data_IF_386891119528
#
_entry.id   IF_386891119528
#
_cell.length_a   1.000
_cell.length_b   1.000
_cell.length_c   1.000
_cell.angle_alpha   90.00
_cell.angle_beta   90.00
_cell.angle_gamma   90.00
#
_symmetry.space_group_name_H-M   'P 1'
#
loop_
_entity.id
_entity.type
_entity.pdbx_description
1 polymer ?
#
# COMPACT_ATOMS: atom_id res chain seq x y z
N UNK A 1 5.82 7.55 6.96
CA UNK A 1 5.08 8.02 5.29
C UNK A 1 3.47 7.52 5.28
N UNK A 2 3.03 8.14 6.78
CA UNK A 2 1.68 7.65 7.55
C UNK A 2 0.70 8.24 6.60
N UNK A 3 0.80 9.76 6.43
CA UNK A 3 -0.07 10.52 5.45
C UNK A 3 -0.55 10.00 4.00
N UNK A 4 0.89 9.39 3.52
CA UNK A 4 0.63 8.68 2.02
C UNK A 4 -0.03 7.31 2.39
N UNK A 5 -0.08 6.26 3.17
CA UNK A 5 -0.43 5.27 3.42
C UNK A 5 -2.12 6.07 4.12
N UNK A 6 -2.41 6.70 4.89
CA UNK A 6 -3.59 7.02 5.24
C UNK A 6 -4.37 7.58 3.94
N UNK A 7 -4.22 8.08 3.05
CA UNK A 7 -4.81 8.43 1.54
C UNK A 7 -4.78 7.23 0.58
N UNK A 8 -3.87 6.35 0.81
CA UNK A 8 -4.10 5.04 0.25
C UNK A 8 -5.17 3.99 0.51
N UNK A 9 -5.35 3.88 2.12
CA UNK A 9 -6.09 3.08 2.72
C UNK A 9 -7.99 3.74 2.50
N UNK A 10 -7.94 5.39 2.66
CA UNK A 10 -9.33 6.03 2.58
C UNK A 10 -9.29 5.74 1.13
N UNK A 11 -8.99 5.39 0.05
CA UNK A 11 -9.18 5.59 -1.09
C UNK A 11 -9.86 3.85 -1.59
N UNK A 12 -8.71 3.21 -1.04
CA UNK A 12 -9.19 1.84 -1.41
C UNK A 12 -10.47 1.26 -0.59
N UNK A 13 -10.62 2.07 0.85
CA UNK A 13 -12.27 1.25 1.30
C UNK A 13 -13.31 2.05 0.36
N UNK A 14 -13.16 3.11 0.04
CA UNK A 14 -14.39 4.13 -0.79
C UNK A 14 -14.53 2.89 -2.34
N UNK A 15 -12.94 2.46 -2.94
CA UNK A 15 -13.38 1.28 -4.15
C UNK A 15 -13.88 0.27 -3.75
N UNK A 16 -13.46 -0.23 -2.22
CA UNK A 16 -14.58 -1.33 -1.84
C UNK A 16 -15.94 -1.40 -1.77
N UNK A 17 -16.23 -0.45 -0.93
CA UNK A 17 -17.81 0.18 -0.63
C UNK A 17 -18.21 0.14 -2.13
N UNK A 18 -17.74 1.38 -2.67
CA UNK A 18 -18.48 1.06 -4.29
C UNK A 18 -18.60 -0.01 -5.52
N UNK A 19 -17.16 -0.80 -4.70
CA UNK A 19 -17.59 -2.09 -5.88
C UNK A 19 -18.31 -2.74 -5.41
N UNK A 20 -18.58 -3.08 -4.19
CA UNK A 20 -19.29 -3.83 -3.74
C UNK A 20 -20.87 -3.27 -3.63
N UNK A 21 -21.61 -2.42 -3.89
CA UNK A 21 -22.75 -1.77 -3.97
C UNK A 21 -23.07 -2.13 -5.39
N UNK A 22 -21.69 -1.72 -6.64
CA UNK A 22 -22.33 -2.25 -7.88
C UNK A 22 -22.13 -3.92 -8.46
N UNK A 23 -21.49 -4.56 -7.35
CA UNK A 23 -21.74 -6.35 -7.68
C UNK A 23 -22.87 -6.79 -7.66
N UNK A 24 -23.04 -7.41 -9.10
CA UNK A 24 -24.09 -8.09 -9.49
C UNK A 24 -23.16 -9.40 -10.33
N UNK A 25 -24.34 -10.26 -10.48
CA UNK A 25 -23.95 -11.39 -10.99
C UNK A 25 -23.23 -11.62 -12.58
N UNK A 26 -24.18 -10.77 -13.16
CA UNK A 26 -23.80 -9.83 -14.83
C UNK A 26 -22.51 -8.84 -14.88
N UNK A 27 -22.14 -8.47 -13.53
CA UNK A 27 -21.19 -7.48 -13.63
C UNK A 27 -20.11 -7.89 -12.78
N UNK A 28 -19.70 -8.76 -12.59
CA UNK A 28 -18.32 -8.92 -11.21
C UNK A 28 -17.34 -8.17 -11.00
N UNK A 29 -17.76 -7.30 -9.98
CA UNK A 29 -16.65 -6.10 -9.54
C UNK A 29 -16.02 -7.15 -8.75
N UNK A 30 -15.91 -7.89 -8.13
CA UNK A 30 -15.24 -8.25 -7.09
C UNK A 30 -14.82 -9.63 -7.00
N UNK A 31 -13.74 -10.42 -6.32
CA UNK A 31 -13.18 -9.61 -5.59
C UNK A 31 -12.39 -8.46 -5.52
N UNK A 32 -12.48 -7.90 -4.74
CA UNK A 32 -10.82 -6.63 -5.10
C UNK A 32 -9.57 -7.20 -4.08
N UNK A 33 -8.71 -6.78 -5.31
CA UNK A 33 -7.51 -7.31 -4.70
C UNK A 33 -6.38 -5.85 -4.43
N UNK A 34 -6.01 -6.08 -3.75
CA UNK A 34 -4.71 -4.74 -2.98
C UNK A 34 -3.79 -4.48 -4.05
N UNK A 35 -3.29 -3.38 -4.18
CA UNK A 35 -2.40 -3.24 -4.92
C UNK A 35 -0.73 -2.42 -4.52
N UNK A 36 -1.24 -2.23 -3.46
CA UNK A 36 0.30 -1.41 -2.75
C UNK A 36 1.61 -2.48 -2.72
N UNK A 37 1.56 -3.51 -2.78
CA UNK A 37 2.81 -4.58 -3.35
C UNK A 37 2.89 -4.51 -4.42
N UNK A 38 4.29 -3.74 -4.85
CA UNK A 38 4.58 -3.69 -6.70
C UNK A 38 5.06 -4.93 -7.05
N UNK A 39 5.87 -5.85 -6.50
CA UNK A 39 5.70 -7.29 -6.91
C UNK A 39 4.66 -8.43 -7.21
N UNK A 40 3.30 -7.87 -6.25
CA UNK A 40 2.68 -8.21 -6.98
C UNK A 40 1.74 -7.78 -7.83
N UNK A 41 1.94 -6.42 -8.27
CA UNK A 41 1.11 -5.93 -8.85
C UNK A 41 1.76 -5.78 -10.67
N UNK A 42 3.46 -6.21 -10.52
CA UNK A 42 3.85 -6.79 -11.56
C UNK A 42 3.94 -8.20 -12.12
N UNK A 43 3.65 -8.71 -10.87
CA UNK A 43 3.30 -10.10 -11.48
C UNK A 43 2.20 -10.24 -12.23
N UNK A 44 0.33 -9.65 -11.51
CA UNK A 44 -0.66 -9.53 -11.98
C UNK A 44 -0.69 -9.01 -13.40
N UNK A 45 -0.26 -8.10 -13.89
CA UNK A 45 -0.12 -7.12 -14.96
C UNK A 45 1.02 -8.28 -16.41
N UNK A 46 2.11 -8.76 -15.64
CA UNK A 46 2.97 -9.00 -16.68
C UNK A 46 2.69 -10.70 -17.12
N UNK A 47 2.12 -11.69 -16.21
CA UNK A 47 2.15 -12.86 -16.08
C UNK A 47 0.79 -13.29 -15.64
N UNK A 48 -0.04 -12.97 -15.31
CA UNK A 48 -1.88 -12.90 -15.25
C UNK A 48 -2.64 -12.63 -15.96
N UNK A 49 -2.43 -11.26 -16.43
CA UNK A 49 -3.27 -10.30 -16.95
C UNK A 49 -4.56 -9.90 -16.86
N UNK A 50 -5.53 -9.95 -18.07
CA UNK A 50 -6.76 -9.27 -17.81
C UNK A 50 -8.00 -10.31 -16.76
N UNK A 51 -7.63 -11.48 -16.71
CA UNK A 51 -8.24 -12.05 -15.98
C UNK A 51 -8.01 -11.75 -14.31
N UNK A 52 -7.05 -10.91 -14.30
CA UNK A 52 -6.70 -10.59 -12.79
C UNK A 52 -6.79 -8.60 -12.51
N UNK A 53 -6.10 -7.99 -13.58
CA UNK A 53 -5.65 -7.01 -13.22
C UNK A 53 -7.52 -5.96 -13.19
N UNK A 54 -8.60 -6.28 -13.73
CA UNK A 54 -9.94 -5.61 -13.06
C UNK A 54 -10.16 -5.95 -11.82
N UNK A 55 -9.59 -7.00 -11.06
CA UNK A 55 -9.86 -7.34 -9.51
C UNK A 55 -9.20 -6.32 -8.65
N UNK A 56 -7.74 -5.96 -9.34
CA UNK A 56 -6.82 -4.89 -8.93
C UNK A 56 -7.24 -3.37 -7.96
N UNK A 57 -7.01 -2.90 -6.93
CA UNK A 57 -7.55 -2.16 -6.58
C UNK A 57 -6.62 -0.69 -7.16
N UNK A 58 -7.61 -0.23 -7.40
CA UNK A 58 -6.49 1.45 -8.25
C UNK A 58 -5.96 2.61 -7.52
N UNK A 59 -6.81 2.35 -6.33
CA UNK A 59 -5.82 3.47 -5.61
C UNK A 59 -4.13 3.24 -5.04
N UNK A 60 -3.54 3.90 -5.52
CA UNK A 60 -1.91 4.28 -5.66
C UNK A 60 -1.24 3.95 -4.07
N UNK A 61 -0.31 3.10 -4.46
CA UNK A 61 0.51 2.96 -3.40
C UNK A 61 0.97 4.19 -2.33
N UNK A 62 0.78 3.91 -1.22
CA UNK A 62 1.66 5.27 0.01
C UNK A 62 2.91 5.52 -0.85
N UNK A 63 4.07 4.65 -1.78
CA UNK A 63 4.80 5.72 -2.12
C UNK A 63 4.34 6.15 -3.78
N UNK A 64 3.42 6.23 -4.57
CA UNK A 64 3.18 6.96 -5.87
C UNK A 64 2.42 8.24 -5.28
N UNK A 65 1.56 8.23 -3.77
CA UNK A 65 0.85 9.04 -3.73
C UNK A 65 2.07 10.36 -2.63
N UNK A 66 3.05 9.71 -2.00
CA UNK A 66 3.83 10.95 -1.48
C UNK A 66 4.64 11.52 -2.68
N UNK A 67 5.09 10.60 -3.84
CA UNK A 67 5.53 11.14 -5.18
C UNK A 67 4.70 12.44 -5.48
N UNK A 68 3.66 12.30 -5.57
CA UNK A 68 2.44 13.00 -6.06
C UNK A 68 2.38 14.12 -5.03
N UNK A 69 2.12 13.91 -3.59
CA UNK A 69 1.81 14.81 -2.81
C UNK A 69 3.40 15.87 -2.50
N UNK A 70 4.49 15.51 -2.60
CA UNK A 70 5.88 15.92 -3.02
C UNK A 70 5.73 16.79 -3.75
N UNK A 71 5.90 16.33 -5.09
CA UNK A 71 6.00 16.70 -6.36
C UNK A 71 4.73 17.58 -6.72
N UNK A 72 4.12 17.68 -5.99
CA UNK A 72 2.79 18.60 -6.85
C UNK A 72 2.55 19.80 -5.50
N UNK A 73 2.08 19.30 -4.67
CA UNK A 73 1.24 20.26 -3.63
C UNK A 73 2.39 20.72 -2.87
N UNK A 74 3.30 19.98 -2.30
CA UNK A 74 4.91 20.79 -1.26
C UNK A 74 5.40 21.61 -2.16
N UNK A 75 5.98 21.28 -3.86
CA UNK A 75 6.46 21.65 -4.78
C UNK A 75 5.62 23.07 -4.71
N UNK A 76 4.37 23.13 -5.04
CA UNK A 76 3.35 24.63 -5.20
C UNK A 76 3.50 25.59 -4.09
N UNK A 77 3.92 24.77 -2.93
CA UNK A 77 3.80 25.44 -1.60
C UNK A 77 5.08 26.19 -1.16
N UNK A 78 5.89 25.78 -1.87
CA UNK A 78 7.68 26.33 -1.54
C UNK A 78 8.21 27.12 -3.24
N UNK A 79 6.58 27.60 -3.38
CA UNK A 79 6.94 28.14 -4.60
C UNK A 79 8.27 27.33 -5.56
N UNK A 80 8.25 26.31 -5.58
CA UNK A 80 9.47 25.03 -6.21
C UNK A 80 9.14 24.78 -7.40
N UNK A 81 9.86 24.45 -8.96
CA UNK A 81 9.34 23.29 -9.45
C UNK A 81 9.57 22.22 -9.17
N UNK A 82 8.77 21.18 -9.57
CA UNK A 82 8.95 19.92 -9.22
C UNK A 82 10.34 19.66 -9.67
N UNK A 83 10.93 19.62 -10.57
CA UNK A 83 12.53 19.24 -11.00
C UNK A 83 13.44 19.59 -10.21
N UNK A 84 13.04 20.88 -9.21
CA UNK A 84 14.28 21.14 -8.28
C UNK A 84 14.01 20.25 -7.07
N UNK A 85 13.57 19.37 -6.62
CA UNK A 85 12.77 18.72 -5.11
C UNK A 85 13.55 17.48 -5.99
N UNK A 86 14.87 17.06 -5.12
CA UNK A 86 15.25 15.38 -5.05
C UNK A 86 14.40 14.57 -4.18
N UNK A 87 13.84 13.92 -4.10
CA UNK A 87 12.41 12.51 -3.43
C UNK A 87 13.65 11.37 -3.73
N UNK A 88 13.39 11.46 -2.07
CA UNK A 88 14.50 10.49 -1.84
C UNK A 88 13.51 8.96 -0.79
N UNK A 89 12.97 7.85 -1.43
CA UNK A 89 12.06 7.24 -0.29
C UNK A 89 13.13 6.24 0.09
N UNK A 90 12.99 5.90 1.62
CA UNK A 90 13.89 4.99 2.25
C UNK A 90 12.92 3.74 2.19
N UNK A 91 13.01 1.96 1.75
CA UNK A 91 11.72 1.08 1.80
C UNK A 91 12.47 -0.11 2.11
N UNK A 92 11.56 -1.07 2.44
CA UNK A 92 11.92 -2.84 2.64
C UNK A 92 12.35 -3.33 1.62
N UNK A 93 11.90 -2.77 0.78
CA UNK A 93 11.45 -3.68 -1.24
C UNK A 93 12.27 -3.35 -1.81
N UNK A 94 13.17 -4.38 -2.68
CA UNK A 94 13.74 -3.77 -4.47
C UNK A 94 11.96 -3.57 -5.33
N UNK A 95 11.36 -3.96 -5.14
CA UNK A 95 9.98 -3.97 -5.94
C UNK A 95 9.83 -1.95 -5.54
N UNK A 96 9.71 -1.73 -4.86
CA UNK A 96 9.87 -0.04 -4.55
C UNK A 96 10.94 0.39 -5.79
N UNK A 97 11.78 0.32 -6.10
CA UNK A 97 12.64 0.53 -7.19
C UNK A 97 12.23 0.51 -8.68
N UNK A 98 11.64 -0.70 -9.22
CA UNK A 98 10.51 -0.94 -9.71
C UNK A 98 9.47 0.08 -10.32
N UNK A 99 8.77 0.36 -8.80
CA UNK A 99 7.34 0.87 -8.75
C UNK A 99 7.77 2.36 -9.41
N UNK A 100 9.13 3.28 -8.87
CA UNK A 100 9.28 4.26 -9.07
C UNK A 100 9.74 4.77 -10.73
N UNK A 101 10.74 4.06 -11.13
CA UNK A 101 10.74 3.46 -12.70
C UNK A 101 9.36 3.92 -13.27
N UNK A 102 7.96 3.14 -12.95
CA UNK A 102 6.84 2.77 -13.96
C UNK A 102 6.33 4.06 -13.66
N UNK A 103 6.62 5.37 -12.75
CA UNK A 103 5.87 6.24 -12.59
C UNK A 103 6.79 7.33 -13.99
N UNK A 104 7.83 7.21 -14.66
CA UNK A 104 8.48 7.87 -15.94
C UNK A 104 7.59 7.70 -16.70
N UNK A 105 6.21 7.22 -16.94
CA UNK A 105 5.02 7.94 -17.94
C UNK A 105 4.35 8.92 -17.34
N UNK A 106 4.84 10.50 -18.08
CA UNK A 106 3.58 11.73 -17.18
C UNK A 106 2.56 11.83 -17.28
N UNK A 107 1.85 11.53 -16.27
CA UNK A 107 0.67 11.80 -15.59
C UNK A 107 0.20 12.95 -16.07
N UNK A 108 -0.88 13.60 -16.83
CA UNK A 108 -0.98 14.63 -16.77
C UNK A 108 -0.75 15.97 -15.73
N UNK A 109 -0.67 15.60 -14.23
CA UNK A 109 0.10 16.15 -13.67
C UNK A 109 1.20 16.28 -13.13
N UNK A 110 2.26 16.05 -13.88
CA UNK A 110 3.35 15.68 -13.49
C UNK A 110 4.24 15.43 -14.28
N UNK A 111 5.34 16.29 -14.52
CA UNK A 111 6.11 16.81 -16.02
C UNK A 111 7.46 15.53 -15.11
N UNK A 112 7.70 15.34 -13.91
CA UNK A 112 8.64 15.06 -13.58
C UNK A 112 8.16 13.22 -12.91
N UNK A 113 9.18 12.60 -12.14
CA UNK A 113 9.35 11.39 -11.25
C UNK A 113 8.52 11.58 -9.96
N UNK A 114 7.86 10.93 -9.74
CA UNK A 114 7.51 10.87 -8.22
C UNK A 114 8.46 10.88 -7.18
N UNK A 115 9.28 9.82 -7.48
CA UNK A 115 10.20 9.47 -6.67
C UNK A 115 11.81 9.27 -7.64
N UNK A 116 12.99 10.28 -7.02
CA UNK A 116 14.03 10.62 -7.86
C UNK A 116 15.30 9.06 -7.77
N UNK A 117 15.06 8.56 -5.90
CA UNK A 117 15.68 7.40 -5.60
C UNK A 117 14.82 6.45 -4.71
N UNK A 118 15.12 5.32 -5.12
CA UNK A 118 14.51 4.51 -3.51
C UNK A 118 15.96 3.53 -3.60
N UNK A 119 16.17 3.85 -2.13
CA UNK A 119 17.15 2.78 -1.35
C UNK A 119 16.38 2.23 -0.18
N UNK A 120 17.09 1.27 0.12
CA UNK A 120 16.62 -0.22 0.98
C UNK A 120 17.41 0.11 2.20
N UNK A 121 16.34 -0.58 3.09
CA UNK A 121 17.19 -0.30 4.17
C UNK A 121 18.23 -1.54 4.08
N UNK A 122 18.17 -2.08 3.96
CA UNK A 122 20.04 -2.77 3.53
C UNK A 122 21.39 -2.02 3.21
N UNK A 123 20.68 -1.16 2.18
CA UNK A 123 21.38 -0.16 1.42
C UNK A 123 21.73 0.75 2.69
N UNK A 124 20.74 1.60 2.74
CA UNK A 124 21.05 2.58 4.26
C UNK A 124 22.42 2.18 5.23
N UNK A 125 22.04 1.04 5.74
CA UNK A 125 22.95 0.64 6.26
C UNK A 125 24.09 0.24 5.84
N UNK A 126 24.72 0.03 4.73
CA UNK A 126 25.83 -0.16 4.17
C UNK A 126 26.29 0.84 3.89
N UNK A 127 25.25 2.21 3.53
CA UNK A 127 25.85 3.49 3.18
C UNK A 127 26.53 4.43 4.62
N UNK A 128 25.86 3.63 5.91
CA UNK A 128 26.54 4.29 7.41
C UNK A 128 27.54 3.80 7.80
N UNK A 129 27.73 2.07 7.03
CA UNK A 129 28.58 1.58 7.58
C UNK A 129 29.94 2.21 7.06
N UNK A 130 29.88 1.91 5.69
CA UNK A 130 31.21 3.10 4.95
C UNK A 130 31.71 4.37 5.30
N UNK A 131 30.74 5.52 6.24
CA UNK A 131 30.77 6.43 6.69
C UNK A 131 31.21 7.00 7.73
N UNK A 132 31.11 5.40 8.56
CA UNK A 132 31.40 5.64 10.11
C UNK A 132 30.56 6.94 10.48
N UNK A 133 29.10 7.18 9.93
CA UNK A 133 28.20 7.50 10.58
C UNK A 133 27.20 6.54 11.95
N UNK A 134 26.69 7.45 13.18
CA UNK A 134 26.51 6.87 13.98
C UNK A 134 24.76 7.58 13.99
N UNK A 135 23.25 6.38 14.28
CA UNK A 135 22.64 7.49 14.04
C UNK A 135 22.17 7.98 15.48
N UNK A 136 21.71 9.14 15.80
CA UNK A 136 20.78 9.92 17.05
C UNK A 136 19.32 10.17 16.25
N UNK A 137 19.09 10.24 17.16
CA UNK A 137 17.32 10.06 17.58
C UNK A 137 17.27 11.68 17.37
N UNK A 138 16.24 11.84 16.49
CA UNK A 138 16.13 13.18 15.64
C UNK A 138 14.72 13.64 15.06
N UNK A 139 14.60 14.61 15.55
CA UNK A 139 12.37 15.03 15.58
C UNK A 139 12.61 14.74 13.56
N UNK A 140 11.59 14.76 13.38
CA UNK A 140 10.89 14.34 11.94
C UNK A 140 10.49 15.53 11.12
N UNK A 141 10.99 15.93 10.57
CA UNK A 141 10.23 17.23 9.72
C UNK A 141 8.86 16.80 9.20
N UNK A 142 8.40 17.93 9.22
CA UNK A 142 6.51 17.96 8.63
C UNK A 142 6.63 18.54 7.52
N UNK A 143 5.55 17.94 6.22
CA UNK A 143 5.61 18.89 5.15
C UNK A 143 4.88 19.90 5.22
N UNK A 144 4.51 20.58 6.46
CA UNK A 144 3.25 21.05 6.73
C UNK A 144 3.71 22.36 7.42
N UNK A 145 5.13 22.90 8.18
CA UNK A 145 5.61 23.91 8.07
C UNK A 145 6.55 23.59 9.83
N UNK A 146 6.94 24.73 10.56
CA UNK A 146 7.87 25.06 11.49
C UNK A 146 7.05 23.47 12.61
N UNK A 147 5.76 22.93 13.01
CA UNK A 147 5.62 21.67 13.35
C UNK A 147 6.43 20.87 13.45
N UNK A 148 7.22 20.28 14.24
CA UNK A 148 8.34 18.89 14.25
C UNK A 148 6.86 17.86 14.83
N UNK A 149 6.69 16.54 14.34
CA UNK A 149 6.12 15.63 14.57
C UNK A 149 7.21 14.80 15.31
N UNK A 150 6.38 15.01 16.69
CA UNK A 150 7.14 14.49 18.12
C UNK A 150 6.95 13.20 17.98
N UNK A 151 6.26 12.63 17.90
CA UNK A 151 5.56 11.27 17.99
C UNK A 151 5.19 10.62 16.28
N UNK A 152 5.99 9.67 15.88
CA UNK A 152 5.57 8.56 14.72
C UNK A 152 4.21 8.42 15.09
N UNK A 153 3.51 8.33 14.09
CA UNK A 153 1.87 7.60 13.94
C UNK A 153 1.94 6.34 13.22
N UNK A 154 0.85 5.13 13.36
CA UNK A 154 0.84 4.47 12.83
C UNK A 154 -0.70 4.14 12.27
N UNK A 155 -1.14 3.87 11.43
CA UNK A 155 -2.96 3.54 10.79
C UNK A 155 -2.81 2.21 11.36
N UNK A 156 -4.11 1.88 11.72
CA UNK A 156 -4.80 0.92 12.29
C UNK A 156 -4.21 -0.34 11.68
N UNK A 157 -3.51 -1.59 12.42
CA UNK A 157 -2.82 -2.80 11.93
C UNK A 157 -1.80 -3.47 12.93
N UNK A 158 -2.36 -4.37 13.08
CA UNK A 158 -0.88 -4.98 13.98
C UNK A 158 0.37 -5.34 13.31
N UNK A 159 0.90 -5.27 12.17
CA UNK A 159 1.53 -5.15 10.76
C UNK A 159 1.92 -3.93 10.33
N UNK A 160 2.87 -3.61 9.31
CA UNK A 160 3.25 -2.72 8.29
C UNK A 160 2.00 -2.45 7.19
N UNK A 161 1.16 -3.56 7.08
CA UNK A 161 0.07 -3.42 6.04
C UNK A 161 -1.42 -3.61 6.40
N UNK A 162 -1.47 -2.85 7.35
CA UNK A 162 -3.12 -2.63 7.92
C UNK A 162 -4.16 -2.34 7.04
N UNK A 163 -4.32 -2.58 5.78
CA UNK A 163 -5.59 -2.39 4.98
C UNK A 163 -6.82 -3.03 5.24
N UNK A 164 -6.59 -4.70 5.60
CA UNK A 164 -7.48 -5.42 5.20
C UNK A 164 -8.08 -5.34 6.45
N UNK A 165 -7.82 -5.01 8.29
CA UNK A 165 -8.35 -4.68 8.88
C UNK A 165 -8.89 -3.22 8.99
N UNK A 166 -8.42 -2.66 8.42
CA UNK A 166 -9.36 -0.69 8.41
C UNK A 166 -10.34 -1.02 7.76
N UNK A 167 -10.30 -1.49 5.81
CA UNK A 167 -11.27 -1.75 5.42
C UNK A 167 -12.15 -2.15 5.61
N UNK A 168 -11.84 -3.43 6.15
CA UNK A 168 -13.04 -4.57 7.01
C UNK A 168 -13.87 -3.73 8.03
N UNK A 169 -13.42 -3.11 8.75
CA UNK A 169 -13.87 -2.39 9.61
C UNK A 169 -15.27 -1.30 9.27
N UNK A 170 -14.17 -0.60 8.48
CA UNK A 170 -15.09 0.14 8.06
C UNK A 170 -16.11 0.01 7.05
N UNK A 171 -16.49 -1.05 6.19
CA UNK A 171 -17.18 -1.64 5.15
C UNK A 171 -18.36 -2.55 6.06
N UNK A 172 -18.02 -3.12 7.48
CA UNK A 172 -18.58 -3.61 8.22
C UNK A 172 -19.56 -2.14 8.53
N UNK A 173 -18.76 -1.29 9.19
CA UNK A 173 -20.19 0.12 9.64
C UNK A 173 -20.83 0.50 8.72
N UNK A 174 -20.35 0.78 7.44
CA UNK A 174 -20.87 1.92 6.40
C UNK A 174 -21.75 0.68 5.70
N UNK A 175 -21.64 -0.73 5.29
CA UNK A 175 -22.70 -1.64 4.85
C UNK A 175 -23.42 -2.36 5.40
N UNK A 176 -23.30 -2.15 6.39
CA UNK A 176 -24.11 -3.20 7.45
C UNK A 176 -24.46 -2.57 8.85
N UNK A 177 -23.82 -1.40 8.85
CA UNK A 177 -24.11 -0.47 10.83
C UNK A 177 -23.80 -1.62 11.62
N UNK A 178 -22.82 -2.49 11.52
CA UNK A 178 -22.15 -3.24 12.67
C UNK A 178 -20.59 -2.85 12.89
N UNK A 179 -20.70 -1.86 14.14
CA UNK A 179 -19.19 -1.96 14.87
C UNK A 179 -18.51 -2.84 15.32
N UNK A 180 -17.03 -3.48 14.42
CA UNK A 180 -16.28 -3.93 14.55
C UNK A 180 -15.28 -3.54 15.48
N UNK A 181 -14.92 -3.56 17.04
CA UNK A 181 -13.64 -3.09 17.24
C UNK A 181 -12.30 -3.97 17.27
N UNK A 182 -12.81 -5.18 17.55
CA UNK A 182 -11.54 -6.19 17.13
C UNK A 182 -11.57 -7.27 16.43
N UNK A 183 -10.29 -6.96 15.45
CA UNK A 183 -10.92 -7.92 14.11
C UNK A 183 -9.75 -9.66 14.51
N UNK A 184 -11.03 -10.53 14.39
CA UNK A 184 -10.31 -11.99 14.51
C UNK A 184 -10.48 -12.61 13.15
N UNK A 185 -8.82 -13.08 13.18
CA UNK A 185 -8.24 -13.66 12.32
C UNK A 185 -8.35 -14.88 12.29
N UNK A 186 -8.64 -15.52 11.41
CA UNK A 186 -8.95 -17.30 11.63
C UNK A 186 -7.59 -17.42 10.67
N UNK A 187 -6.63 -18.56 11.02
CA UNK A 187 -5.13 -19.02 10.44
C UNK A 187 -5.79 -20.31 9.16
N UNK A 188 -5.92 -20.38 8.23
CA UNK A 188 -5.70 -21.02 7.01
C UNK A 188 -4.88 -22.24 6.92
N UNK A 189 -4.39 -22.59 6.04
CA UNK A 189 -3.02 -23.75 5.68
C UNK A 189 -2.21 -23.23 6.36
N UNK A 190 -1.60 -21.90 6.52
CA UNK A 190 -0.23 -21.14 7.05
C UNK A 190 -0.61 -19.59 7.77
N UNK A 191 0.67 -19.21 8.72
CA UNK A 191 0.61 -18.10 9.33
C UNK A 191 0.29 -17.08 8.26
N UNK A 192 0.30 -17.56 6.86
CA UNK A 192 0.83 -16.36 5.79
C UNK A 192 -0.97 -16.35 4.99
N UNK A 193 -1.67 -16.82 5.29
CA UNK A 193 -3.06 -16.80 4.70
C UNK A 193 -4.15 -17.21 6.13
N UNK A 194 -4.06 -16.01 5.97
CA UNK A 194 -5.77 -15.39 6.98
C UNK A 194 -6.34 -14.89 6.86
N UNK A 195 -8.03 -15.46 7.35
CA UNK A 195 -9.34 -15.58 6.91
C UNK A 195 -10.39 -14.27 7.87
N UNK A 196 -10.84 -13.40 7.74
CA UNK A 196 -11.70 -12.37 8.28
C UNK A 196 -13.01 -12.49 7.75
N UNK A 197 -14.12 -13.04 8.78
CA UNK A 197 -15.33 -13.07 8.36
C UNK A 197 -16.45 -12.26 9.00
N UNK A 198 -17.44 -11.29 8.74
CA UNK A 198 -18.59 -10.68 9.34
C UNK A 198 -19.57 -11.92 9.04
N UNK A 199 -20.25 -12.59 10.48
CA UNK A 199 -21.42 -13.44 10.46
C UNK A 199 -22.72 -12.47 10.80
N UNK A 200 -23.93 -12.20 10.26
CA UNK A 200 -25.11 -12.10 10.73
C UNK A 200 -26.30 -12.70 10.51
N UNK A 201 -27.30 -13.17 11.75
CA UNK A 201 -28.52 -13.85 11.21
C UNK A 201 -27.79 -15.39 10.67
N UNK A 202 -26.25 -15.81 11.04
CA UNK A 202 -26.06 -17.09 10.18
C UNK A 202 -25.93 -16.16 8.35
N UNK A 203 -25.61 -15.75 8.29
CA UNK A 203 -24.97 -14.93 6.68
C UNK A 203 -24.23 -14.83 7.19
N UNK A 204 -23.25 -14.93 5.83
CA UNK A 204 -22.11 -14.25 5.88
C UNK A 204 -21.82 -13.23 4.63
N UNK A 205 -21.92 -11.68 5.72
CA UNK A 205 -22.08 -10.51 4.95
C UNK A 205 -20.29 -10.29 4.44
N UNK A 206 -19.51 -10.77 4.99
CA UNK A 206 -18.05 -10.00 4.43
C UNK A 206 -17.59 -11.05 4.66
N UNK A 207 -16.32 -11.41 3.19
CA UNK A 207 -15.53 -12.79 3.94
C UNK A 207 -14.36 -11.97 2.68
N UNK A 208 -13.16 -11.63 4.51
CA UNK A 208 -11.71 -11.10 3.35
C UNK A 208 -10.69 -11.65 3.79
N UNK A 209 -9.34 -11.68 3.01
CA UNK A 209 -8.58 -12.47 3.12
C UNK A 209 -6.75 -11.89 3.19
N UNK A 210 -5.93 -12.03 3.90
CA UNK A 210 -4.35 -11.88 3.56
C UNK A 210 -3.61 -13.01 3.21
N UNK A 211 -3.25 -12.55 1.90
CA UNK A 211 -2.66 -13.82 1.41
C UNK A 211 -0.98 -13.58 1.02
N UNK A 212 -0.26 -13.46 1.93
CA UNK A 212 1.02 -13.50 1.95
C UNK A 212 1.63 -14.29 1.10
N UNK A 213 3.16 -13.99 0.75
CA UNK A 213 4.18 -15.15 0.00
C UNK A 213 3.42 -15.94 -1.79
N UNK A 214 4.37 -15.87 -2.68
CA UNK A 214 4.00 -16.32 -3.47
C UNK A 214 3.24 -17.20 -3.77
N UNK A 215 3.50 -18.46 -2.96
CA UNK A 215 2.70 -19.55 -2.57
C UNK A 215 1.25 -19.44 -2.94
N UNK A 216 0.97 -18.34 -1.89
CA UNK A 216 -0.53 -18.53 -1.46
C UNK A 216 -1.11 -17.39 -2.61
N UNK A 217 -0.39 -16.83 -3.14
CA UNK A 217 -1.01 -16.06 -4.33
C UNK A 217 -1.23 -16.75 -5.28
N UNK A 218 -0.73 -17.75 -5.65
CA UNK A 218 -0.79 -19.10 -6.96
C UNK A 218 -1.96 -19.82 -6.47
N UNK A 219 -2.52 -19.55 -5.21
CA UNK A 219 -3.44 -20.38 -4.59
C UNK A 219 -4.75 -19.65 -4.92
N UNK A 220 -4.39 -18.52 -4.67
CA UNK A 220 -5.84 -17.36 -4.75
C UNK A 220 -6.10 -17.12 -6.68
N UNK A 221 -4.81 -17.59 -7.27
CA UNK A 221 -5.47 -16.42 -8.53
C UNK A 221 -5.94 -18.00 -9.35
N UNK A 222 -5.54 -19.18 -9.09
CA UNK A 222 -5.82 -20.48 -9.13
C UNK A 222 -7.32 -20.58 -8.73
N UNK A 223 -7.93 -20.42 -7.68
CA UNK A 223 -9.31 -20.16 -6.78
C UNK A 223 -10.48 -19.27 -7.93
N UNK A 224 -9.65 -18.30 -7.91
CA UNK A 224 -10.34 -17.13 -8.99
C UNK A 224 -10.50 -17.54 -10.27
N UNK A 225 -9.48 -17.73 -10.96
CA UNK A 225 -9.34 -18.59 -12.45
C UNK A 225 -10.80 -19.28 -12.46
N UNK A 226 -11.07 -20.28 -11.49
CA UNK A 226 -11.52 -21.52 -11.62
C UNK A 226 -13.25 -21.31 -10.88
N UNK A 227 -13.67 -19.25 -10.49
CA UNK A 227 -14.88 -19.20 -10.63
C UNK A 227 -15.29 -19.55 -9.08
N UNK A 228 -14.54 -20.57 -8.10
CA UNK A 228 -14.52 -20.66 -6.86
C UNK A 228 -14.10 -19.76 -5.84
N UNK A 229 -14.67 -18.39 -5.70
CA UNK A 229 -14.02 -17.70 -4.75
C UNK A 229 -14.54 -17.23 -3.83
N UNK A 230 -14.51 -17.18 -2.76
CA UNK A 230 -15.32 -16.86 -1.70
C UNK A 230 -14.93 -15.61 -1.15
N UNK A 231 -14.37 -14.90 -1.47
CA UNK A 231 -13.48 -13.75 -0.99
C UNK A 231 -13.92 -12.16 -1.22
N UNK A 232 -14.64 -11.29 -0.97
CA UNK A 232 -14.86 -10.07 -1.64
C UNK A 232 -13.57 -9.52 -1.67
N UNK A 233 -12.93 -9.64 -0.96
CA UNK A 233 -11.43 -8.81 -0.70
C UNK A 233 -10.31 -9.44 -0.23
N UNK A 234 -8.97 -9.06 -1.36
CA UNK A 234 -8.10 -9.66 -0.70
C UNK A 234 -6.99 -8.80 -0.75
N UNK A 235 -5.95 -9.05 0.88
CA UNK A 235 -5.21 -8.04 1.12
C UNK A 235 -3.91 -9.54 0.58
N UNK A 236 -2.91 -8.85 -0.44
CA UNK A 236 -1.54 -9.63 -1.52
C UNK A 236 -0.30 -8.69 -1.11
N UNK A 237 0.27 -9.45 -0.35
CA UNK A 237 1.84 -9.11 -0.76
C UNK A 237 3.00 -10.23 -0.82
N UNK A 238 3.67 -9.93 -1.64
CA UNK A 238 4.52 -11.05 -2.54
C UNK A 238 5.61 -11.92 -1.57
N UNK A 239 6.25 -10.57 -0.30
CA UNK A 239 6.82 -11.41 0.60
C UNK A 239 6.32 -12.23 1.92
N UNK A 240 6.75 -13.70 1.81
CA UNK A 240 5.92 -14.13 3.24
C UNK A 240 6.30 -13.12 4.82
N UNK A 241 5.39 -12.90 5.48
CA UNK A 241 5.76 -12.14 6.87
C UNK A 241 5.50 -10.82 6.10
N UNK A 242 4.72 -10.01 4.77
CA UNK A 242 4.46 -8.76 4.80
C UNK A 242 6.49 -7.99 4.47
N UNK A 243 5.30 -6.69 4.39
CA UNK A 243 6.66 -5.97 3.85
C UNK A 243 7.89 -5.34 5.08
N UNK A 244 7.66 -6.45 6.53
CA UNK A 244 8.50 -6.58 7.26
C UNK A 244 9.64 -7.40 6.94
N UNK A 245 9.51 -8.27 6.31
CA UNK A 245 10.25 -9.55 5.41
C UNK A 245 10.56 -8.88 4.18
N UNK A 246 10.94 -8.20 3.71
CA UNK A 246 11.02 -7.29 2.50
C UNK A 246 12.07 -7.82 1.94
N UNK A 247 12.87 -8.29 0.94
CA UNK A 247 14.15 -8.75 0.32
C UNK A 247 15.32 -7.79 0.65
N UNK A 248 14.88 -6.05 0.79
CA UNK A 248 15.61 -4.57 0.74
C UNK A 248 16.09 -5.00 2.33
N UNK A 249 15.26 -5.18 3.34
CA UNK A 249 15.71 -5.23 4.64
C UNK A 249 17.71 -5.53 4.58
N UNK A 250 17.93 -5.14 5.95
CA UNK A 250 19.26 -5.36 6.65
C UNK A 250 18.97 -6.75 6.88
N UNK A 251 20.25 -7.52 6.23
CA UNK A 251 20.28 -8.67 6.21
C UNK A 251 22.07 -9.19 7.39
N UNK A 252 22.01 -10.07 8.11
CA UNK A 252 23.11 -10.57 9.12
C UNK A 252 24.30 -10.67 8.09
N UNK A 253 25.44 -10.55 8.59
CA UNK A 253 26.80 -11.09 7.75
C UNK A 253 26.45 -12.14 6.63
N UNK A 254 26.04 -13.21 7.03
CA UNK A 254 25.91 -14.58 6.65
C UNK A 254 24.35 -14.51 5.43
N UNK A 255 23.96 -13.33 5.28
CA UNK A 255 23.25 -12.63 4.05
C UNK A 255 21.72 -13.22 4.50
N UNK A 256 21.57 -13.81 5.86
CA UNK A 256 20.39 -14.38 6.24
C UNK A 256 19.56 -13.00 7.30
N UNK A 257 18.26 -13.77 6.69
CA UNK A 257 17.09 -12.63 7.36
C UNK A 257 17.31 -12.08 9.34
N UNK A 258 17.59 -11.29 10.17
CA UNK A 258 17.87 -11.04 10.94
C UNK A 258 16.45 -11.09 11.86
N UNK A 259 16.36 -12.66 12.80
CA UNK A 259 15.14 -12.67 13.40
C UNK A 259 15.19 -11.78 14.71
N UNK A 260 15.89 -11.69 15.43
CA UNK A 260 16.07 -10.64 16.47
C UNK A 260 15.23 -8.94 15.90
N UNK A 261 16.32 -8.67 15.11
CA UNK A 261 15.67 -7.69 14.34
C UNK A 261 14.43 -7.10 14.24
N UNK A 262 13.57 -8.72 13.41
CA UNK A 262 12.61 -8.03 13.14
C UNK A 262 11.24 -8.34 14.22
N UNK A 263 11.45 -8.96 15.33
CA UNK A 263 11.53 -9.33 16.63
C UNK A 263 10.77 -7.67 16.97
N UNK A 264 12.55 -7.03 17.26
CA UNK A 264 12.12 -5.55 17.41
C UNK A 264 11.48 -4.93 16.99
N UNK A 265 11.52 -4.79 15.33
CA UNK A 265 10.46 -4.24 14.65
C UNK A 265 9.42 -4.38 14.63
N UNK A 266 8.86 -5.58 14.88
CA UNK A 266 7.76 -6.03 15.25
C UNK A 266 6.94 -5.28 16.15
N UNK A 267 7.75 -5.31 17.64
CA UNK A 267 7.79 -4.50 18.63
C UNK A 267 7.25 -3.49 18.35
N UNK A 268 8.20 -2.54 18.11
CA UNK A 268 8.07 -1.20 17.77
C UNK A 268 6.94 -0.63 17.08
N UNK A 269 6.14 -1.68 15.99
CA UNK A 269 5.45 -0.93 15.22
C UNK A 269 3.71 -1.29 16.29
N UNK A 270 4.26 -2.71 16.84
CA UNK A 270 2.72 -2.68 17.78
C UNK A 270 2.70 -1.88 19.18
N UNK A 271 3.87 -1.22 19.57
CA UNK A 271 3.80 0.04 20.35
C UNK A 271 3.85 1.01 20.16
N UNK A 272 3.54 1.61 18.09
CA UNK A 272 3.02 3.06 17.90
C UNK A 272 1.81 3.17 18.04
N UNK A 273 1.18 4.53 18.51
CA UNK A 273 0.13 4.59 18.60
C UNK A 273 -0.39 4.78 17.31
N UNK A 274 -2.04 3.85 17.23
CA UNK A 274 -2.87 4.09 16.14
C UNK A 274 -4.01 4.36 15.85
N UNK A 275 -3.41 5.72 14.81
CA UNK A 275 -4.84 6.26 14.75
C UNK A 275 -5.58 6.01 13.40
N UNK A 276 -6.94 5.71 12.95
CA UNK A 276 -8.11 5.69 12.31
C UNK A 276 -7.56 7.22 11.18
N UNK A 277 -7.06 6.66 10.27
CA UNK A 277 -7.08 7.79 8.85
C UNK A 277 -8.11 8.86 8.90
N UNK A 278 -9.32 8.25 8.96
CA UNK A 278 -10.77 9.40 8.59
C UNK A 278 -10.28 10.64 10.20
N UNK A 279 -10.05 10.17 11.00
CA UNK A 279 -9.74 11.03 11.83
C UNK A 279 -8.82 11.71 11.82
N UNK A 280 -7.72 11.70 10.90
CA UNK A 280 -6.49 12.64 10.76
C UNK A 280 -6.95 13.89 10.21
N UNK A 281 -7.32 15.03 10.73
CA UNK A 281 -6.93 16.29 10.61
C UNK A 281 -6.58 16.75 9.40
N UNK A 282 -4.89 16.41 9.30
CA UNK A 282 -4.43 16.55 8.23
C UNK A 282 -4.47 16.38 6.84
N UNK A 283 -4.99 15.07 7.04
CA UNK A 283 -5.50 14.37 5.60
C UNK A 283 -7.01 14.81 5.25
N UNK A 284 -7.72 15.51 6.36
CA UNK A 284 -8.73 15.76 5.48
C UNK A 284 -8.47 17.45 4.83
N UNK A 285 -7.83 18.30 5.76
CA UNK A 285 -6.96 19.55 5.52
C UNK A 285 -6.27 19.44 3.66
N UNK A 286 -5.87 18.28 3.73
CA UNK A 286 -5.19 18.13 2.48
C UNK A 286 -6.54 18.06 1.17
N UNK A 287 -7.10 16.95 1.52
CA UNK A 287 -8.47 16.65 0.79
C UNK A 287 -9.16 18.06 0.21
N UNK A 288 -9.37 19.16 0.85
CA UNK A 288 -9.99 20.37 0.70
C UNK A 288 -8.65 21.33 -0.19
N UNK A 289 -7.70 21.47 0.57
CA UNK A 289 -6.78 22.10 0.08
C UNK A 289 -6.19 21.95 -1.54
N UNK A 290 -5.38 20.24 -0.96
CA UNK A 290 -4.33 20.10 -1.83
C UNK A 290 -5.80 19.31 -3.43
N UNK A 291 -6.77 18.60 -2.88
CA UNK A 291 -7.51 18.05 -3.57
C UNK A 291 -8.82 18.69 -4.47
N UNK A 292 -9.19 19.79 -3.61
CA UNK A 292 -10.28 20.25 -3.86
C UNK A 292 -11.51 19.71 -3.67
N UNK A 293 -11.15 18.72 -2.74
CA UNK A 293 -12.78 17.84 -2.02
C UNK A 293 -12.08 16.77 -2.65
N UNK A 294 -13.12 15.64 -1.77
CA UNK A 294 -12.69 14.05 -1.65
C UNK A 294 -13.39 13.51 -3.10
N UNK A 295 -14.41 13.89 -3.68
CA UNK A 295 -14.97 13.52 -4.91
C UNK A 295 -14.11 14.26 -6.46
N UNK A 296 -13.02 15.22 -6.19
CA UNK A 296 -12.97 16.19 -7.43
C UNK A 296 -11.81 14.80 -8.89
N UNK A 297 -12.25 15.56 -9.56
CA UNK A 297 -11.23 14.61 -10.77
C UNK A 297 -9.84 14.52 -10.40
N UNK A 298 -9.45 15.89 -9.64
CA UNK A 298 -7.88 15.69 -9.08
C UNK A 298 -7.29 14.87 -8.25
N UNK A 299 -8.78 14.16 -7.48
CA UNK A 299 -8.30 12.82 -6.68
C UNK A 299 -8.24 11.72 -7.06
N UNK A 300 -9.01 11.65 -8.74
CA UNK A 300 -8.46 10.50 -9.81
C UNK A 300 -6.84 10.73 -10.04
N UNK A 301 -6.76 11.67 -10.45
CA UNK A 301 -5.55 12.00 -10.97
C UNK A 301 -4.31 11.78 -10.20
N UNK A 302 -4.32 12.06 -9.10
CA UNK A 302 -3.44 12.61 -7.55
C UNK A 302 -3.47 11.06 -7.23
N UNK A 303 -4.43 10.27 -6.77
CA UNK A 303 -4.88 9.34 -6.19
C UNK A 303 -4.37 8.03 -6.88
N UNK A 304 -5.74 7.89 -8.08
CA UNK A 304 -5.42 6.54 -8.54
C UNK A 304 -4.87 6.31 -9.83
N UNK A 305 -4.44 4.76 -10.16
CA UNK A 305 -3.86 4.52 -11.05
C UNK A 305 -5.12 3.36 -11.96
N UNK A 306 -4.65 3.17 -13.34
CA UNK A 306 -5.39 2.19 -14.38
C UNK A 306 -3.90 0.88 -14.35
N UNK A 307 -4.17 -0.33 -14.36
CA UNK A 307 -3.43 -0.95 -14.50
C UNK A 307 -4.21 -1.62 -15.83
N UNK A 308 -2.43 -2.32 -17.23
CA UNK A 308 -2.70 -2.22 -18.08
C UNK A 308 -2.99 -4.26 -18.73
N UNK A 309 -3.67 -4.72 -19.47
CA UNK A 309 -3.74 -5.99 -19.76
C UNK A 309 -2.62 -6.33 -20.86
N UNK A 310 -2.28 -7.43 -20.83
CA UNK A 310 -1.17 -7.85 -21.33
C UNK A 310 -1.41 -7.96 -23.24
N UNK A 311 -0.75 -6.58 -23.41
CA UNK A 311 -0.69 -6.29 -24.96
C UNK A 311 -0.19 -5.00 -25.29
N UNK A 312 0.53 -4.19 -24.87
CA UNK A 312 1.54 -3.09 -25.08
C UNK A 312 2.60 -3.68 -24.91
N UNK A 313 3.47 -2.93 -25.98
CA UNK A 313 4.57 -3.61 -26.15
C UNK A 313 5.62 -3.02 -24.60
N UNK A 314 6.67 -4.19 -24.49
CA UNK A 314 7.47 -3.78 -23.55
C UNK A 314 8.48 -2.56 -23.60
N UNK A 315 7.95 -1.97 -22.72
CA UNK A 315 8.85 -0.58 -22.62
C UNK A 315 10.52 -0.65 -22.55
N UNK A 316 11.14 0.10 -23.46
CA UNK A 316 12.39 -0.39 -23.37
C UNK A 316 13.35 -0.38 -22.21
N UNK A 317 12.59 -0.18 -21.00
CA UNK A 317 13.41 -0.62 -19.97
C UNK A 317 13.04 -1.92 -18.90
N UNK A 318 12.32 -3.00 -20.01
CA UNK A 318 12.27 -4.00 -19.24
C UNK A 318 13.42 -4.99 -18.90
N UNK A 319 14.14 -5.08 -17.95
CA UNK A 319 15.33 -5.94 -17.33
C UNK A 319 14.82 -7.54 -18.05
N UNK A 320 15.43 -8.17 -18.94
CA UNK A 320 14.64 -9.24 -19.06
C UNK A 320 16.24 -9.95 -18.02
N UNK A 321 15.71 -10.73 -17.20
CA UNK A 321 16.07 -11.12 -16.06
C UNK A 321 16.37 -12.95 -16.88
#
# INVERSE_FOLDING_TARGET
>A
MTIAADFSILESQKEFVRRYHQHSEEEPTLPMLTSACPGWVRYAERVLGHPITPHLCTAKSPQQIMGSLVKDYFARRQNLSPDKIFHVIVAPCYDKKLEALREDVPTALHSSRGADCVLTSGEIVQIMEQSDLSVKDAAVDTLFGDQKEEEVRCHDGTSSDGYLAHIFRHAAKELFNEDVGAVTYRTLRNKDFREVTLEKNGEVLLRFAAAYGFRNIQNVVLKLKKGKFPYHFVEVLACAGGCLSGRGQAHTEDGRVDRALLRQMEGVCAATPAQPPETSAQVQGLYQEWLGGADSPTVQAALHTAYQGPGQPASSRDIKW
#
